data_IF_596460232246
#
_entry.id   IF_596460232246
#
_cell.length_a   1.000
_cell.length_b   1.000
_cell.length_c   1.000
_cell.angle_alpha   90.00
_cell.angle_beta   90.00
_cell.angle_gamma   90.00
#
_symmetry.space_group_name_H-M   'P 1'
#
loop_
_entity.id
_entity.type
_entity.pdbx_description
1 polymer ?
#
# COMPACT_ATOMS: atom_id res chain seq x y z
N UNK A 1 78.19 -38.70 41.06
CA UNK A 1 78.55 -37.34 41.36
C UNK A 1 78.64 -36.00 40.44
N UNK A 2 77.59 -35.25 40.58
CA UNK A 2 77.26 -34.08 39.86
C UNK A 2 77.37 -33.36 39.06
N UNK A 3 76.84 -32.90 37.65
CA UNK A 3 76.92 -31.48 36.94
C UNK A 3 76.03 -31.57 36.44
N UNK A 4 74.78 -30.46 35.61
CA UNK A 4 74.43 -29.25 36.05
C UNK A 4 73.18 -29.50 35.22
N UNK A 5 72.39 -28.76 35.98
CA UNK A 5 70.70 -28.77 35.56
C UNK A 5 70.93 -26.92 35.23
N UNK A 6 69.96 -27.17 33.52
CA UNK A 6 69.69 -26.05 32.69
C UNK A 6 68.57 -25.79 33.07
N UNK A 7 68.09 -24.43 33.10
CA UNK A 7 67.39 -22.65 33.26
C UNK A 7 65.84 -23.80 32.66
N UNK A 8 64.55 -23.23 33.49
CA UNK A 8 63.32 -23.44 32.96
C UNK A 8 63.04 -21.91 33.27
N UNK A 9 62.15 -21.34 32.81
CA UNK A 9 61.54 -20.04 32.73
C UNK A 9 60.33 -20.57 33.35
N UNK A 10 59.76 -19.64 34.30
CA UNK A 10 58.23 -19.45 35.19
C UNK A 10 57.23 -18.73 34.35
N UNK A 11 56.35 -19.63 33.69
CA UNK A 11 55.51 -18.71 33.37
C UNK A 11 54.70 -18.26 34.15
N UNK A 12 54.11 -17.42 34.07
CA UNK A 12 52.98 -16.44 35.18
C UNK A 12 52.09 -16.16 34.00
N UNK A 13 50.91 -16.78 35.20
CA UNK A 13 49.60 -16.72 35.02
C UNK A 13 48.70 -15.69 35.04
N UNK A 14 47.96 -15.27 33.66
CA UNK A 14 47.28 -13.95 33.50
C UNK A 14 46.07 -14.07 34.79
N UNK A 15 46.30 -12.13 35.15
CA UNK A 15 45.63 -12.25 35.85
C UNK A 15 43.52 -11.76 35.27
N UNK A 16 42.78 -12.82 36.13
CA UNK A 16 41.50 -12.88 36.43
C UNK A 16 40.79 -11.62 36.32
N UNK A 17 40.22 -11.12 34.74
CA UNK A 17 39.17 -9.75 34.84
C UNK A 17 38.27 -10.41 35.14
N UNK A 18 37.68 -9.95 36.75
CA UNK A 18 36.76 -9.08 36.82
C UNK A 18 36.03 -8.10 36.38
N UNK A 19 34.83 -7.95 35.39
CA UNK A 19 34.37 -6.96 34.86
C UNK A 19 32.81 -8.19 34.41
N UNK A 20 31.74 -7.20 34.32
CA UNK A 20 30.61 -7.26 34.26
C UNK A 20 29.63 -8.42 34.66
N UNK A 21 29.25 -7.74 35.96
CA UNK A 21 27.97 -7.96 36.53
C UNK A 21 27.12 -6.60 37.26
N UNK A 22 27.95 -5.64 37.23
CA UNK A 22 27.43 -4.61 38.04
C UNK A 22 26.79 -3.74 36.94
N UNK A 23 27.40 -3.15 35.60
CA UNK A 23 26.58 -2.59 34.47
C UNK A 23 25.34 -2.91 34.22
N UNK A 24 25.17 -4.82 34.07
CA UNK A 24 24.22 -5.30 33.64
C UNK A 24 22.44 -4.55 34.53
N UNK A 25 22.51 -4.89 35.79
CA UNK A 25 21.83 -4.44 36.66
C UNK A 25 21.05 -3.00 36.50
N UNK A 26 21.77 -2.16 36.03
CA UNK A 26 21.44 -0.75 35.81
C UNK A 26 20.78 -0.84 34.68
N UNK A 27 20.69 -1.21 33.52
CA UNK A 27 20.13 -1.35 32.37
C UNK A 27 18.57 -1.73 32.15
N UNK A 28 18.49 -2.38 32.83
CA UNK A 28 17.21 -3.10 33.34
C UNK A 28 16.02 -2.08 33.98
N UNK A 29 16.42 -1.72 35.18
CA UNK A 29 15.82 -0.68 35.52
C UNK A 29 14.42 0.01 35.38
N UNK A 30 14.42 0.75 33.50
CA UNK A 30 13.26 1.11 33.24
C UNK A 30 12.24 0.38 32.48
N UNK A 31 12.81 -0.38 31.78
CA UNK A 31 12.59 -1.53 30.73
C UNK A 31 11.19 -2.19 30.89
N UNK A 32 10.75 -2.17 32.19
CA UNK A 32 9.61 -2.52 32.97
C UNK A 32 8.52 -1.59 32.69
N UNK A 33 9.08 -0.56 32.55
CA UNK A 33 7.64 0.50 32.28
C UNK A 33 7.53 0.91 31.26
N UNK A 34 8.19 -0.11 30.32
CA UNK A 34 7.48 0.21 28.74
C UNK A 34 6.24 -0.35 28.67
N UNK A 35 5.10 0.74 28.49
CA UNK A 35 3.39 0.17 27.75
C UNK A 35 3.74 0.23 26.37
N UNK A 36 3.52 -1.31 25.64
CA UNK A 36 2.68 -1.80 24.20
C UNK A 36 1.78 -1.23 23.97
N UNK A 37 1.26 -1.06 24.69
CA UNK A 37 -0.45 -0.77 24.57
C UNK A 37 -0.53 0.86 24.14
N UNK A 38 0.45 1.42 24.63
CA UNK A 38 0.49 2.95 24.67
C UNK A 38 1.01 3.17 23.12
N UNK A 39 1.74 2.27 22.37
CA UNK A 39 2.15 2.35 21.35
C UNK A 39 1.79 2.57 19.98
N UNK A 40 1.78 3.39 19.02
CA UNK A 40 1.27 3.44 17.66
C UNK A 40 1.97 4.47 16.96
N UNK A 41 2.82 3.44 15.80
CA UNK A 41 4.11 3.77 15.01
C UNK A 41 3.31 4.46 13.92
N UNK A 42 1.76 4.26 13.68
CA UNK A 42 1.16 4.63 12.17
C UNK A 42 0.86 6.08 11.84
N UNK A 43 1.32 6.81 12.67
CA UNK A 43 0.91 8.39 12.66
C UNK A 43 2.71 9.16 11.97
N UNK A 44 2.50 10.13 11.73
CA UNK A 44 3.55 10.89 11.44
C UNK A 44 4.66 10.86 12.17
N UNK A 45 5.59 11.07 12.16
CA UNK A 45 6.91 11.46 13.04
C UNK A 45 7.44 12.48 13.01
N UNK A 46 6.22 13.35 13.87
CA UNK A 46 6.47 14.79 14.09
C UNK A 46 6.50 14.85 15.80
N UNK A 47 7.07 15.66 16.19
CA UNK A 47 7.48 15.84 18.08
C UNK A 47 5.69 16.77 18.17
N UNK A 48 5.55 16.11 19.03
CA UNK A 48 4.03 16.95 19.63
C UNK A 48 3.88 17.80 20.21
N UNK A 49 5.26 18.57 20.61
CA UNK A 49 5.45 20.16 20.73
C UNK A 49 6.16 21.20 19.97
N UNK A 50 7.08 20.71 19.31
CA UNK A 50 7.49 21.21 18.28
C UNK A 50 7.46 21.31 16.83
N UNK A 51 6.47 20.27 16.42
CA UNK A 51 6.19 19.70 14.82
C UNK A 51 7.23 19.33 14.56
N UNK A 52 8.53 19.32 14.53
CA UNK A 52 9.67 19.19 14.11
C UNK A 52 9.53 17.64 13.59
N UNK A 53 10.18 17.37 12.28
CA UNK A 53 10.54 16.26 11.86
C UNK A 53 11.70 15.72 12.29
N UNK A 54 12.76 16.67 12.81
CA UNK A 54 14.41 16.24 12.90
C UNK A 54 14.25 15.56 14.04
N UNK A 55 14.94 14.59 14.61
CA UNK A 55 15.76 13.35 15.58
C UNK A 55 14.36 13.68 16.22
N UNK A 56 12.90 12.45 15.56
CA UNK A 56 12.22 12.57 17.16
C UNK A 56 11.95 11.34 17.32
N UNK A 57 11.87 11.27 18.44
CA UNK A 57 11.77 9.86 19.46
C UNK A 57 10.36 10.07 20.00
N UNK A 58 9.95 8.09 20.05
CA UNK A 58 8.77 7.94 20.75
C UNK A 58 9.09 7.44 21.96
N UNK A 59 8.50 8.57 23.06
CA UNK A 59 8.26 7.51 24.85
C UNK A 59 7.87 6.70 24.67
N UNK A 60 8.39 5.30 25.26
CA UNK A 60 7.73 4.09 25.18
C UNK A 60 7.09 3.90 26.07
N UNK A 61 7.04 4.74 27.38
CA UNK A 61 5.95 4.91 28.39
C UNK A 61 4.14 5.12 27.75
N UNK A 62 4.65 6.05 27.32
CA UNK A 62 3.34 6.62 26.87
C UNK A 62 2.43 6.85 25.25
N UNK A 63 3.97 6.60 24.44
CA UNK A 63 3.29 6.58 22.77
C UNK A 63 3.72 7.84 22.02
N UNK A 64 4.14 8.69 22.93
CA UNK A 64 3.99 10.19 22.64
C UNK A 64 5.58 10.55 22.37
N UNK A 65 5.41 11.53 20.85
CA UNK A 65 6.47 11.49 20.17
C UNK A 65 7.56 13.25 20.51
N UNK A 66 8.78 12.97 20.88
CA UNK A 66 9.41 14.25 21.20
C UNK A 66 10.60 14.63 20.42
N UNK A 67 11.21 15.62 20.23
CA UNK A 67 12.44 15.82 19.44
C UNK A 67 13.14 15.93 20.40
N UNK A 68 14.58 15.02 20.42
CA UNK A 68 15.41 14.84 21.35
C UNK A 68 16.50 13.94 20.77
N UNK A 69 17.79 14.35 21.58
CA UNK A 69 17.49 14.00 22.83
C UNK A 69 18.74 14.70 23.46
N UNK A 70 19.21 16.24 23.28
CA UNK A 70 20.16 16.71 24.22
C UNK A 70 19.16 16.93 25.27
N UNK A 71 19.84 17.94 26.94
CA UNK A 71 19.58 18.59 27.77
C UNK A 71 18.30 19.70 27.34
N UNK A 72 18.84 20.28 26.21
CA UNK A 72 17.29 21.31 26.00
C UNK A 72 16.28 20.61 25.01
N UNK A 73 16.13 18.92 24.88
CA UNK A 73 15.49 19.02 24.44
C UNK A 73 13.81 18.71 24.47
N UNK A 74 12.57 18.28 23.73
CA UNK A 74 11.45 18.38 24.18
C UNK A 74 11.46 16.57 25.15
N UNK A 75 12.39 15.72 24.48
CA UNK A 75 12.67 14.42 24.59
C UNK A 75 13.35 14.29 26.49
N UNK A 76 13.88 15.08 26.58
CA UNK A 76 14.94 15.42 27.71
C UNK A 76 13.88 15.88 29.10
N UNK A 77 13.39 16.84 28.25
CA UNK A 77 12.18 17.26 29.44
C UNK A 77 11.35 16.75 29.92
N UNK A 78 10.19 16.04 29.10
CA UNK A 78 9.59 15.01 28.89
C UNK A 78 9.82 14.07 29.86
N UNK A 79 11.57 13.06 29.71
CA UNK A 79 11.55 12.32 30.46
C UNK A 79 11.94 12.71 31.81
N UNK A 80 11.97 13.51 32.38
CA UNK A 80 12.36 14.42 33.91
C UNK A 80 10.71 14.76 34.80
N UNK A 81 9.90 15.51 33.58
CA UNK A 81 8.46 15.79 34.03
C UNK A 81 7.65 15.24 34.44
N UNK A 82 7.59 13.51 33.53
CA UNK A 82 7.09 12.99 33.22
C UNK A 82 7.28 11.44 34.04
N UNK A 83 8.71 11.69 34.27
CA UNK A 83 9.39 10.29 34.99
C UNK A 83 9.02 8.94 33.92
N UNK A 84 9.42 9.53 32.59
CA UNK A 84 9.35 8.50 31.54
C UNK A 84 10.62 8.48 31.07
N UNK A 85 11.21 7.17 30.80
CA UNK A 85 12.80 7.38 30.55
C UNK A 85 13.12 6.58 29.79
N UNK A 86 12.57 5.97 28.81
CA UNK A 86 12.72 5.01 27.84
C UNK A 86 12.04 5.47 26.17
N UNK A 87 13.25 5.94 25.49
CA UNK A 87 12.85 6.35 24.28
C UNK A 87 13.35 5.63 22.94
N UNK A 88 13.00 5.20 22.17
CA UNK A 88 12.65 5.11 20.65
C UNK A 88 13.44 6.09 19.61
N UNK A 89 14.75 6.34 19.10
CA UNK A 89 14.49 6.98 17.88
C UNK A 89 13.83 6.43 16.44
N UNK A 90 12.64 6.99 16.05
CA UNK A 90 12.14 6.75 14.66
C UNK A 90 12.39 6.19 13.28
N UNK A 91 13.61 7.13 13.23
CA UNK A 91 14.75 7.15 12.14
C UNK A 91 15.67 5.92 12.50
N UNK A 92 16.75 5.64 13.54
CA UNK A 92 17.36 5.04 13.86
C UNK A 92 17.19 3.47 14.73
N UNK A 93 15.73 3.59 14.82
CA UNK A 93 15.30 2.22 15.63
C UNK A 93 16.54 1.81 16.90
N UNK A 94 17.39 3.27 17.42
CA UNK A 94 18.04 3.14 18.79
C UNK A 94 17.59 3.32 19.92
N UNK A 95 17.55 2.76 21.21
CA UNK A 95 16.33 3.23 22.07
C UNK A 95 17.60 3.50 23.15
N UNK A 96 17.02 4.71 24.02
CA UNK A 96 18.14 5.60 24.68
C UNK A 96 16.86 5.81 25.96
N UNK A 97 17.82 5.70 27.27
CA UNK A 97 17.63 6.30 28.29
C UNK A 97 17.65 7.55 29.13
N UNK A 98 16.38 8.54 29.18
CA UNK A 98 16.55 9.65 29.42
C UNK A 98 16.33 9.89 30.73
N UNK A 99 17.10 11.04 31.37
CA UNK A 99 18.29 11.84 31.44
C UNK A 99 19.18 11.15 31.50
N UNK A 100 19.60 10.29 31.60
CA UNK A 100 21.14 9.43 31.91
C UNK A 100 21.74 9.46 30.41
N UNK A 101 20.90 9.30 29.27
CA UNK A 101 21.36 9.55 27.99
C UNK A 101 22.16 8.53 27.64
N UNK A 102 22.17 7.24 28.00
CA UNK A 102 22.88 6.12 27.64
C UNK A 102 22.07 4.98 26.55
N UNK A 103 22.22 4.01 25.39
CA UNK A 103 21.46 3.73 24.58
C UNK A 103 21.83 2.38 24.86
N UNK A 104 20.89 1.81 25.16
CA UNK A 104 20.25 0.40 25.55
C UNK A 104 19.92 -0.71 24.92
N UNK A 105 20.61 -1.52 24.39
CA UNK A 105 20.55 -2.39 23.78
C UNK A 105 20.07 -4.19 24.18
N UNK A 106 18.60 -4.11 24.21
CA UNK A 106 17.64 -5.34 24.77
C UNK A 106 17.19 -6.21 23.70
N UNK A 107 17.19 -7.50 23.76
CA UNK A 107 16.19 -8.22 23.06
C UNK A 107 14.86 -8.14 23.37
N UNK A 108 14.31 -7.63 24.32
CA UNK A 108 13.04 -7.30 24.82
C UNK A 108 12.28 -6.35 24.09
N UNK A 109 13.12 -5.67 23.48
CA UNK A 109 13.29 -4.37 22.32
C UNK A 109 12.56 -4.46 21.14
N UNK A 110 12.65 -5.74 20.50
CA UNK A 110 12.93 -6.34 19.58
C UNK A 110 11.39 -5.83 18.26
N UNK A 111 10.83 -6.68 19.62
CA UNK A 111 9.26 -6.36 18.88
C UNK A 111 8.68 -4.72 18.59
N UNK A 112 9.13 -4.39 19.41
CA UNK A 112 8.92 -2.42 19.57
C UNK A 112 9.56 -1.96 18.07
N UNK A 113 11.03 -2.72 17.76
CA UNK A 113 11.31 -2.16 17.10
C UNK A 113 11.02 -2.32 15.43
N UNK A 114 10.48 -3.66 15.76
CA UNK A 114 10.03 -4.30 14.28
C UNK A 114 8.39 -3.96 14.47
N UNK A 115 7.47 -3.56 14.92
CA UNK A 115 6.42 -3.17 14.80
C UNK A 115 6.91 -1.24 14.26
N UNK A 116 7.75 -0.56 14.70
CA UNK A 116 7.47 0.62 14.51
C UNK A 116 8.38 0.24 12.43
N UNK A 117 9.02 -0.83 12.08
CA UNK A 117 9.66 -1.07 11.02
C UNK A 117 9.63 -2.91 10.42
N UNK A 118 8.35 -3.03 10.23
CA UNK A 118 8.62 -4.54 10.24
C UNK A 118 9.45 -4.60 8.93
N UNK A 119 10.33 -5.69 9.13
CA UNK A 119 11.27 -6.71 7.92
C UNK A 119 11.05 -7.91 7.32
N UNK A 120 10.26 -8.16 6.49
CA UNK A 120 10.08 -9.36 6.09
C UNK A 120 11.96 -10.10 5.23
N UNK A 121 11.72 -11.22 5.72
CA UNK A 121 12.75 -11.81 4.66
C UNK A 121 12.36 -12.49 2.82
N UNK A 122 13.07 -12.76 2.62
CA UNK A 122 12.41 -13.58 0.95
C UNK A 122 11.67 -14.67 1.33
N UNK A 123 12.20 -15.77 1.84
CA UNK A 123 11.92 -16.70 2.38
C UNK A 123 10.14 -16.46 3.49
N UNK A 124 10.67 -15.48 4.05
CA UNK A 124 8.88 -15.32 4.79
C UNK A 124 7.85 -14.68 3.83
N UNK A 125 8.67 -14.15 2.77
CA UNK A 125 7.56 -13.72 1.76
C UNK A 125 6.69 -14.69 0.99
N UNK A 126 7.91 -15.32 0.40
CA UNK A 126 7.28 -16.49 -0.33
C UNK A 126 6.20 -17.63 0.21
N UNK A 127 6.67 -17.59 1.89
CA UNK A 127 5.87 -18.45 2.84
C UNK A 127 4.23 -17.79 2.70
N UNK A 128 4.17 -16.25 2.11
CA UNK A 128 2.85 -15.60 2.55
C UNK A 128 1.47 -16.29 1.46
N UNK A 129 2.01 -16.56 0.43
CA UNK A 129 1.07 -16.94 -0.88
C UNK A 129 0.30 -18.66 -0.19
N UNK A 130 1.62 -19.38 0.45
CA UNK A 130 1.24 -20.67 0.96
C UNK A 130 0.39 -21.15 1.74
N UNK A 131 0.56 -20.14 2.80
CA UNK A 131 0.48 -20.55 4.22
C UNK A 131 -0.89 -19.18 5.26
N UNK A 132 -2.22 -19.36 5.18
CA UNK A 132 -2.71 -18.74 6.01
C UNK A 132 -2.26 -18.51 7.31
N UNK A 133 -0.98 -18.06 7.74
CA UNK A 133 -0.81 -18.24 9.15
C UNK A 133 -2.05 -16.90 10.03
N UNK A 134 -2.39 -17.48 11.18
CA UNK A 134 -2.83 -16.60 12.31
C UNK A 134 -1.79 -16.34 12.74
N UNK A 135 -2.01 -15.20 13.51
CA UNK A 135 -1.32 -14.07 14.39
C UNK A 135 -2.43 -13.43 15.34
N UNK A 136 -1.65 -13.25 16.57
CA UNK A 136 -2.47 -12.66 17.93
C UNK A 136 -2.04 -11.05 18.18
N UNK A 137 -2.70 -10.35 18.37
CA UNK A 137 -2.26 -8.89 19.01
C UNK A 137 -2.07 -8.88 20.41
N UNK A 138 -1.74 -7.94 20.90
CA UNK A 138 -1.39 -7.59 22.34
C UNK A 138 -2.79 -7.89 23.26
N UNK A 139 -3.89 -7.82 22.80
CA UNK A 139 -5.03 -8.11 23.21
C UNK A 139 -5.46 -9.73 22.84
N UNK A 140 -4.59 -9.89 22.65
CA UNK A 140 -5.01 -11.84 22.44
C UNK A 140 -6.16 -11.81 20.68
N UNK A 141 -6.71 -10.57 20.41
CA UNK A 141 -7.01 -10.82 19.42
C UNK A 141 -6.89 -11.57 18.20
N UNK A 142 -7.25 -12.27 17.52
CA UNK A 142 -6.62 -13.09 16.62
C UNK A 142 -7.00 -12.02 15.18
N UNK A 143 -5.58 -11.96 14.43
CA UNK A 143 -5.88 -11.46 13.15
C UNK A 143 -5.29 -12.58 11.66
N UNK A 144 -5.13 -12.00 10.64
CA UNK A 144 -4.57 -12.89 9.51
C UNK A 144 -3.63 -11.76 9.14
N UNK A 145 -2.21 -11.94 8.73
CA UNK A 145 -1.45 -10.61 8.45
C UNK A 145 -2.08 -10.82 6.74
N UNK A 146 -2.04 -9.14 6.18
CA UNK A 146 -2.70 -9.22 5.00
C UNK A 146 -4.02 -9.05 5.27
N UNK A 147 -4.61 -9.28 5.75
CA UNK A 147 -6.43 -9.33 5.93
C UNK A 147 -6.56 -8.59 7.37
N UNK A 148 -5.95 -7.37 7.47
CA UNK A 148 -6.20 -6.09 8.57
C UNK A 148 -7.05 -5.14 8.05
N UNK A 149 -7.70 -4.85 8.86
CA UNK A 149 -8.70 -3.63 8.73
C UNK A 149 -7.51 -2.55 8.65
N UNK A 150 -7.65 -0.94 7.67
CA UNK A 150 -7.21 -0.34 7.31
C UNK A 150 -8.41 1.24 8.22
N UNK A 151 -7.83 1.85 9.18
CA UNK A 151 -8.59 2.89 9.93
C UNK A 151 -9.46 3.79 8.73
N UNK A 152 -10.59 4.20 9.36
CA UNK A 152 -11.04 5.00 8.10
C UNK A 152 -11.19 6.75 9.30
N UNK A 153 -10.34 7.47 8.88
CA UNK A 153 -9.63 8.81 9.46
C UNK A 153 -11.24 9.47 9.72
N UNK A 154 -11.49 9.62 8.28
CA UNK A 154 -13.14 10.40 7.98
C UNK A 154 -13.48 9.54 6.83
N UNK A 155 -12.90 9.21 5.67
CA UNK A 155 -13.39 9.86 3.91
C UNK A 155 -12.28 8.80 3.65
N UNK A 156 -11.58 8.52 4.14
CA UNK A 156 -10.51 7.68 3.39
C UNK A 156 -10.62 6.38 2.53
N UNK A 157 -12.19 5.80 2.40
CA UNK A 157 -12.46 4.35 2.10
C UNK A 157 -12.08 4.26 0.85
N UNK A 158 -12.07 4.32 -0.10
CA UNK A 158 -11.78 4.65 -1.63
C UNK A 158 -10.14 4.41 -1.79
N UNK A 159 -9.38 4.94 -0.56
CA UNK A 159 -7.87 4.52 -0.57
C UNK A 159 -7.50 3.69 -0.07
N UNK A 160 -8.62 3.22 0.71
CA UNK A 160 -7.79 2.18 1.72
C UNK A 160 -8.72 0.72 0.96
N UNK A 161 -9.35 0.74 -0.12
CA UNK A 161 -9.73 -0.16 -0.67
C UNK A 161 -8.91 -0.16 -2.45
N UNK A 162 -8.47 0.30 -2.43
CA UNK A 162 -7.04 0.45 -3.90
C UNK A 162 -5.92 -0.06 -2.83
N UNK A 163 -5.66 0.32 -1.74
CA UNK A 163 -4.23 0.03 -1.21
C UNK A 163 -4.72 -1.42 -1.07
N UNK A 164 -5.50 -2.21 -0.22
CA UNK A 164 -5.45 -3.45 0.34
C UNK A 164 -5.75 -3.97 -1.36
N UNK A 165 -6.46 -4.26 -2.26
CA UNK A 165 -6.76 -4.54 -4.11
C UNK A 165 -5.27 -4.49 -4.29
N UNK A 166 -3.89 -3.78 -4.09
CA UNK A 166 -2.83 -3.50 -4.76
C UNK A 166 -2.17 -4.41 -3.95
N UNK A 167 -1.79 -4.27 -2.10
CA UNK A 167 -1.12 -5.00 -1.32
C UNK A 167 -1.46 -6.81 -1.33
N UNK A 168 -2.65 -6.86 -2.34
CA UNK A 168 -2.92 -8.42 -2.28
C UNK A 168 -2.49 -8.64 -3.77
N UNK A 169 -1.72 -7.82 -4.41
CA UNK A 169 -1.17 -8.78 -5.94
C UNK A 169 0.08 -8.92 -5.74
N UNK A 170 0.41 -10.44 -5.46
CA UNK A 170 1.86 -10.76 -4.78
C UNK A 170 2.84 -10.34 -5.55
N UNK A 171 3.22 -9.92 -6.79
CA UNK A 171 4.33 -9.18 -7.05
C UNK A 171 4.65 -7.54 -7.03
N UNK A 172 3.45 -7.36 -6.93
CA UNK A 172 3.42 -5.89 -6.20
C UNK A 172 3.93 -5.80 -4.57
N UNK A 173 2.88 -6.68 -3.62
CA UNK A 173 3.42 -6.99 -2.54
C UNK A 173 4.50 -6.86 -2.15
N UNK A 174 4.86 -8.14 -2.72
CA UNK A 174 6.85 -8.76 -2.64
C UNK A 174 7.76 -7.81 -2.86
N UNK A 175 7.78 -6.65 -3.94
CA UNK A 175 8.45 -5.73 -4.40
C UNK A 175 8.27 -4.73 -3.17
N UNK A 176 7.11 -3.91 -2.61
CA UNK A 176 6.95 -2.89 -1.89
C UNK A 176 7.27 -3.60 -0.70
N UNK A 177 7.46 -4.78 0.05
CA UNK A 177 7.75 -5.60 0.97
C UNK A 177 9.57 -5.56 1.32
N UNK A 178 10.29 -6.39 0.48
CA UNK A 178 11.65 -6.49 -0.10
C UNK A 178 12.46 -5.34 0.01
N UNK A 179 11.69 -4.35 -0.92
CA UNK A 179 12.94 -3.01 -1.54
C UNK A 179 13.31 -2.10 -0.45
N UNK A 180 14.23 -1.75 -0.06
CA UNK A 180 14.41 -0.52 0.89
C UNK A 180 14.30 0.62 -0.07
N UNK A 181 13.45 1.33 0.01
CA UNK A 181 13.19 2.67 -0.97
C UNK A 181 13.36 3.94 -0.41
N UNK A 182 13.60 3.83 0.87
CA UNK A 182 14.32 5.14 2.08
C UNK A 182 15.82 5.18 1.28
N UNK A 183 16.91 3.95 1.46
CA UNK A 183 18.28 3.83 0.95
C UNK A 183 18.40 4.76 -0.50
N UNK A 184 17.35 4.18 -1.51
CA UNK A 184 17.79 4.28 -2.59
C UNK A 184 17.24 6.04 -3.50
N UNK A 185 16.57 7.07 -2.54
CA UNK A 185 16.46 8.19 -2.39
C UNK A 185 14.85 7.99 -3.31
N UNK A 186 13.77 7.03 -2.81
CA UNK A 186 12.53 6.86 -3.84
C UNK A 186 11.76 8.43 -2.95
N UNK A 187 10.57 8.80 -3.59
CA UNK A 187 10.08 9.17 -3.23
C UNK A 187 9.12 9.24 -1.51
N UNK A 188 8.72 10.15 -1.17
CA UNK A 188 8.04 9.76 -0.06
C UNK A 188 6.76 9.19 -0.29
N UNK A 189 6.03 9.32 -1.14
CA UNK A 189 4.69 8.54 -1.42
C UNK A 189 5.27 6.96 -1.53
N UNK A 190 6.34 6.04 -2.36
CA UNK A 190 6.76 4.95 -2.60
C UNK A 190 7.13 4.26 -1.02
N UNK A 191 8.30 5.48 -0.22
CA UNK A 191 8.43 4.94 1.02
C UNK A 191 7.12 4.85 1.78
N UNK A 192 6.46 5.93 2.21
CA UNK A 192 5.41 5.48 2.86
C UNK A 192 3.61 4.27 2.29
N UNK A 193 4.16 4.10 0.95
CA UNK A 193 3.32 3.19 0.84
C UNK A 193 4.00 1.61 0.93
N UNK A 194 5.47 1.63 0.74
CA UNK A 194 6.11 0.46 1.26
C UNK A 194 5.82 -0.09 2.55
N UNK A 195 5.54 1.15 3.59
CA UNK A 195 5.74 1.30 4.96
C UNK A 195 4.41 0.44 5.42
N UNK A 196 3.33 1.10 4.73
CA UNK A 196 1.82 0.57 4.55
C UNK A 196 1.43 -1.10 4.28
N UNK A 197 2.57 -1.13 2.97
CA UNK A 197 2.50 -2.64 2.97
C UNK A 197 3.07 -3.69 3.96
N UNK A 198 3.89 -3.33 4.54
CA UNK A 198 5.11 -4.12 5.30
C UNK A 198 4.31 -4.10 6.73
N UNK A 199 3.23 -3.26 7.15
CA UNK A 199 2.44 -2.99 7.92
C UNK A 199 1.21 -3.96 7.71
N UNK A 200 0.50 -3.76 7.02
CA UNK A 200 -0.27 -4.30 6.54
C UNK A 200 -0.37 -6.42 6.72
N UNK A 201 0.86 -6.79 6.16
CA UNK A 201 1.70 -7.65 6.14
C UNK A 201 2.26 -8.13 7.67
N UNK A 202 2.38 -7.93 8.54
CA UNK A 202 3.01 -7.78 9.43
C UNK A 202 2.29 -8.97 10.42
N UNK A 203 3.34 -10.10 10.66
CA UNK A 203 2.64 -10.81 11.85
C UNK A 203 2.98 -10.87 13.29
N UNK A 204 3.35 -9.79 13.70
CA UNK A 204 3.70 -9.47 14.81
C UNK A 204 3.29 -8.13 15.44
N UNK A 205 2.02 -7.38 14.33
CA UNK A 205 1.50 -6.16 14.91
C UNK A 205 0.88 -5.94 16.42
N UNK A 206 1.05 -4.79 17.09
CA UNK A 206 0.59 -4.96 18.25
C UNK A 206 -0.95 -4.56 18.29
N UNK A 207 -1.81 -4.13 17.38
CA UNK A 207 -3.08 -3.94 17.20
C UNK A 207 -3.48 -4.78 16.03
N UNK A 208 -4.87 -5.48 15.70
CA UNK A 208 -5.41 -6.10 14.42
C UNK A 208 -5.65 -5.20 13.17
N UNK A 209 -5.17 -3.71 13.15
CA UNK A 209 -5.33 -3.07 12.47
C UNK A 209 -4.49 -2.00 12.19
N UNK A 210 -4.46 -1.05 11.13
CA UNK A 210 -3.26 -0.08 10.65
C UNK A 210 -3.94 0.87 10.35
N UNK A 211 -3.54 2.17 10.49
CA UNK A 211 -3.96 2.83 10.23
C UNK A 211 -3.29 3.66 8.98
N UNK A 212 -3.21 4.33 7.97
CA UNK A 212 -3.10 4.41 6.88
C UNK A 212 -2.94 6.32 6.46
N UNK A 213 -2.88 6.33 7.86
CA UNK A 213 -2.86 8.22 7.89
C UNK A 213 -1.42 8.57 7.37
N UNK A 214 -0.34 8.31 7.48
CA UNK A 214 1.08 9.20 6.83
C UNK A 214 1.11 8.49 5.22
N UNK A 215 0.43 7.04 4.81
CA UNK A 215 0.10 7.57 3.16
C UNK A 215 -0.53 8.34 2.90
N UNK A 216 -1.89 8.77 3.27
CA UNK A 216 -2.77 9.11 2.85
C UNK A 216 -2.65 10.95 3.39
N UNK A 217 -2.05 11.44 4.14
CA UNK A 217 -1.43 12.55 4.12
C UNK A 217 -0.18 12.96 2.94
N UNK A 218 0.34 12.04 2.53
CA UNK A 218 1.74 12.15 1.65
C UNK A 218 0.80 11.95 0.17
N UNK A 219 -0.42 11.24 -0.25
CA UNK A 219 -1.52 11.04 -0.68
C UNK A 219 -2.12 12.78 -1.08
N UNK A 220 -2.28 13.31 -0.17
CA UNK A 220 -2.63 15.14 -0.22
C UNK A 220 -1.98 15.85 -0.72
N UNK A 221 -0.81 15.22 -0.42
CA UNK A 221 0.50 16.38 -1.22
C UNK A 221 1.13 16.42 -2.05
N UNK A 222 1.26 15.06 -2.59
CA UNK A 222 1.60 14.55 -3.76
C UNK A 222 0.54 14.93 -4.75
N UNK A 223 -0.76 14.71 -4.47
CA UNK A 223 -1.62 14.84 -5.54
C UNK A 223 -2.09 16.43 -5.60
N UNK A 224 -1.13 17.10 -4.77
CA UNK A 224 -1.81 18.36 -5.19
C UNK A 224 -3.05 19.09 -4.45
N UNK A 225 -3.42 18.35 -3.31
CA UNK A 225 -4.44 18.42 -2.46
C UNK A 225 -6.26 18.16 -3.37
N UNK A 226 -5.62 17.34 -4.47
CA UNK A 226 -6.57 16.39 -5.35
C UNK A 226 -7.30 15.22 -4.47
N UNK A 227 -6.63 14.85 -3.38
CA UNK A 227 -7.29 13.73 -2.98
C UNK A 227 -7.02 14.15 -1.28
N UNK A 228 -8.28 14.86 -0.57
CA UNK A 228 -7.95 14.72 0.75
C UNK A 228 -8.28 14.19 1.52
N UNK A 229 -7.94 14.01 2.97
CA UNK A 229 -8.17 13.54 4.12
C UNK A 229 -9.53 13.27 4.30
N UNK A 230 -10.45 14.42 4.47
CA UNK A 230 -11.50 14.74 4.83
C UNK A 230 -12.64 14.58 4.26
N UNK A 231 -12.60 14.15 2.85
CA UNK A 231 -13.47 14.37 1.53
C UNK A 231 -13.32 13.10 0.86
N UNK A 232 -14.71 12.06 0.35
CA UNK A 232 -14.39 10.94 0.25
C UNK A 232 -13.99 11.78 -1.62
N UNK A 233 -13.19 10.86 -2.43
CA UNK A 233 -13.60 10.95 -3.82
C UNK A 233 -13.50 9.49 -4.57
N UNK A 234 -13.58 9.55 -6.20
CA UNK A 234 -14.05 8.53 -6.49
C UNK A 234 -12.30 7.53 -7.00
N UNK A 235 -12.86 6.13 -6.57
CA UNK A 235 -11.77 5.20 -6.20
C UNK A 235 -11.17 4.69 -7.41
N UNK A 236 -11.74 5.14 -8.42
CA UNK A 236 -11.02 4.61 -10.13
C UNK A 236 -9.92 6.08 -10.35
N UNK A 237 -10.74 7.16 -10.14
CA UNK A 237 -9.66 8.26 -10.25
C UNK A 237 -8.52 8.37 -9.19
N UNK A 238 -8.53 7.92 -7.88
CA UNK A 238 -7.69 7.65 -7.53
C UNK A 238 -6.46 6.80 -7.73
N UNK A 239 -7.19 5.30 -8.35
CA UNK A 239 -5.88 4.52 -8.76
C UNK A 239 -6.02 4.79 -9.88
N UNK A 240 -6.01 5.06 -10.67
CA UNK A 240 -5.19 6.05 -11.96
C UNK A 240 -4.37 6.73 -11.75
N UNK A 241 -4.77 8.01 -10.93
CA UNK A 241 -3.30 8.40 -10.57
C UNK A 241 -2.47 7.99 -9.53
N UNK A 242 -2.93 7.39 -8.57
CA UNK A 242 -1.60 6.42 -8.12
C UNK A 242 -1.17 5.60 -8.56
N UNK A 243 -1.38 4.52 -9.64
CA UNK A 243 -0.64 3.74 -10.33
C UNK A 243 -0.04 4.63 -11.49
N UNK A 244 -0.13 5.35 -12.22
CA UNK A 244 0.88 6.27 -13.30
C UNK A 244 1.75 7.13 -11.90
N UNK A 245 1.09 7.61 -10.48
CA UNK A 245 2.34 8.53 -9.99
C UNK A 245 3.37 7.27 -9.43
N UNK A 246 3.42 6.16 -8.85
CA UNK A 246 4.26 4.91 -8.81
C UNK A 246 4.60 4.89 -9.66
N UNK A 247 4.36 4.78 -10.67
CA UNK A 247 4.73 4.29 -12.01
C UNK A 247 5.99 5.35 -12.64
N UNK A 248 5.63 6.48 -12.63
CA UNK A 248 6.76 7.45 -13.03
C UNK A 248 7.46 7.68 -11.56
N UNK A 249 7.46 7.68 -10.09
CA UNK A 249 8.45 7.48 -8.74
C UNK A 249 9.07 7.00 -8.72
N UNK A 250 8.79 5.13 -9.57
CA UNK A 250 9.53 4.11 -9.43
C UNK A 250 10.65 4.52 -10.71
N UNK A 251 10.89 5.36 -11.76
CA UNK A 251 11.67 5.67 -12.74
C UNK A 251 10.86 5.16 -13.99
N UNK A 252 10.03 5.14 -14.07
CA UNK A 252 9.26 4.31 -15.20
C UNK A 252 9.34 5.74 -16.11
N UNK A 253 9.04 4.51 -17.34
CA UNK A 253 9.15 5.58 -18.62
C UNK A 253 8.05 4.86 -19.62
N UNK A 254 7.84 5.95 -20.54
CA UNK A 254 6.69 5.18 -21.45
C UNK A 254 6.88 3.77 -22.31
N UNK A 255 8.42 3.67 -21.78
CA UNK A 255 8.71 2.14 -22.38
C UNK A 255 7.53 1.18 -21.86
N UNK A 256 7.45 0.06 -22.15
CA UNK A 256 7.14 -1.30 -21.80
C UNK A 256 7.68 -2.16 -20.95
N UNK A 257 7.30 -2.46 -19.89
CA UNK A 257 7.68 -3.04 -18.87
C UNK A 257 8.97 -2.21 -17.73
N UNK A 258 8.92 -0.95 -17.93
CA UNK A 258 9.91 0.11 -17.31
C UNK A 258 9.59 0.25 -16.08
N UNK A 259 8.84 -0.07 -15.12
CA UNK A 259 8.97 0.00 -14.02
C UNK A 259 7.58 -1.35 -13.75
N UNK A 260 7.54 -1.75 -12.32
CA UNK A 260 6.88 -2.86 -11.98
C UNK A 260 5.33 -2.80 -12.31
N UNK A 261 4.92 -1.43 -12.12
CA UNK A 261 3.36 -1.43 -12.53
C UNK A 261 3.13 -1.51 -14.22
N UNK A 262 4.33 -0.47 -14.78
CA UNK A 262 3.61 -1.42 -16.86
C UNK A 262 4.03 -2.12 -16.63
N UNK A 263 5.21 -3.11 -16.18
CA UNK A 263 5.10 -5.09 -15.57
C UNK A 263 4.33 -5.91 -16.38
N UNK A 264 3.32 -5.36 -15.02
CA UNK A 264 1.97 -6.47 -14.25
C UNK A 264 1.10 -5.94 -15.06
N UNK A 265 0.54 -4.45 -15.35
CA UNK A 265 -0.92 -3.89 -15.76
C UNK A 265 -1.23 -3.09 -16.54
N UNK A 266 -0.04 -3.87 -17.40
CA UNK A 266 -0.39 -2.56 -19.04
C UNK A 266 -0.67 -3.60 -19.70
N UNK A 267 -1.60 -3.32 -19.92
CA UNK A 267 -2.49 -3.95 -21.50
C UNK A 267 -2.45 -3.11 -22.75
N UNK A 268 -2.82 -3.50 -23.74
CA UNK A 268 -3.43 -2.81 -24.99
C UNK A 268 -4.09 -3.13 -25.95
N UNK A 269 -4.82 -2.06 -26.33
CA UNK A 269 -6.05 -2.11 -27.14
C UNK A 269 -6.24 -1.59 -28.35
N UNK A 270 -6.58 -1.98 -29.38
CA UNK A 270 -6.49 -1.87 -30.75
C UNK A 270 -7.53 -0.94 -30.78
N UNK A 271 -7.67 0.33 -31.23
CA UNK A 271 -8.94 1.54 -31.55
C UNK A 271 -9.45 1.44 -32.97
N UNK A 272 -9.86 1.40 -33.50
CA UNK A 272 -10.18 1.50 -34.71
C UNK A 272 -11.99 2.26 -34.60
N UNK A 273 -11.33 3.50 -35.63
CA UNK A 273 -12.34 5.16 -35.69
C UNK A 273 -12.63 4.83 -37.27
N UNK A 274 -14.27 5.40 -37.16
CA UNK A 274 -14.41 6.06 -38.45
C UNK A 274 -15.53 6.84 -38.09
N UNK A 275 -15.83 8.16 -39.13
CA UNK A 275 -16.71 8.66 -39.25
C UNK A 275 -18.24 8.15 -39.48
N UNK A 276 -18.95 8.97 -38.56
CA UNK A 276 -20.38 7.69 -39.41
C UNK A 276 -20.72 8.31 -40.60
N UNK A 277 -21.38 7.36 -41.33
CA UNK A 277 -22.34 7.54 -42.57
C UNK A 277 -23.42 8.12 -42.39
N UNK A 278 -23.89 9.13 -43.67
CA UNK A 278 -24.95 9.83 -43.71
C UNK A 278 -26.09 9.23 -44.01
N UNK A 279 -26.80 9.52 -42.76
CA UNK A 279 -27.92 8.50 -42.84
C UNK A 279 -28.99 8.46 -43.43
N UNK A 280 -28.72 7.38 -44.61
CA UNK A 280 -29.52 7.03 -45.51
C UNK A 280 -30.63 5.93 -44.92
N UNK A 281 -29.90 5.06 -44.15
CA UNK A 281 -30.08 3.55 -43.95
C UNK A 281 -30.44 3.01 -42.55
N UNK A 282 -31.00 2.81 -41.29
CA UNK A 282 -31.12 2.57 -40.18
C UNK A 282 -30.13 1.25 -39.81
N UNK A 283 -29.09 0.36 -41.01
CA UNK A 283 -28.32 -0.07 -40.74
C UNK A 283 -26.73 0.41 -40.92
N UNK A 284 -26.92 1.54 -40.98
CA UNK A 284 -25.55 2.17 -41.64
C UNK A 284 -25.06 2.80 -39.96
N UNK A 285 -25.82 3.09 -39.37
CA UNK A 285 -25.47 3.91 -37.84
C UNK A 285 -25.04 2.52 -36.82
N UNK A 286 -24.87 1.61 -37.26
CA UNK A 286 -24.50 0.41 -36.58
C UNK A 286 -23.32 -0.03 -36.99
N UNK A 287 -22.61 0.13 -38.13
CA UNK A 287 -21.27 -0.83 -38.72
C UNK A 287 -20.50 0.42 -39.63
N UNK A 288 -19.03 0.13 -39.09
CA UNK A 288 -18.19 0.45 -40.71
C UNK A 288 -18.18 0.26 -41.68
N UNK A 289 -18.51 1.44 -42.59
CA UNK A 289 -18.71 1.40 -43.73
C UNK A 289 -17.59 1.26 -44.55
N UNK A 290 -17.41 0.01 -45.70
CA UNK A 290 -16.08 -0.27 -45.81
C UNK A 290 -15.27 0.07 -47.46
N UNK A 291 -16.42 1.42 -47.56
CA UNK A 291 -15.81 2.38 -48.30
C UNK A 291 -14.86 3.78 -47.73
N UNK A 292 -15.01 3.73 -46.67
CA UNK A 292 -14.39 4.78 -46.12
C UNK A 292 -13.19 4.34 -45.22
N UNK A 293 -12.35 5.22 -45.21
CA UNK A 293 -10.74 4.62 -44.78
C UNK A 293 -11.37 4.42 -43.29
N UNK A 294 -10.72 3.55 -42.46
CA UNK A 294 -10.44 3.20 -40.66
C UNK A 294 -9.17 3.74 -40.16
N UNK A 295 -9.38 4.56 -39.23
CA UNK A 295 -8.19 4.38 -38.58
C UNK A 295 -8.05 4.01 -37.51
N UNK A 296 -6.75 2.99 -37.03
CA UNK A 296 -6.15 2.28 -36.26
C UNK A 296 -4.66 2.65 -35.53
N UNK A 297 -5.62 2.94 -34.08
CA UNK A 297 -4.68 3.26 -33.59
C UNK A 297 -4.72 2.34 -32.05
N UNK A 298 -3.55 1.87 -32.16
CA UNK A 298 -2.98 1.33 -30.48
C UNK A 298 -2.78 1.51 -29.38
N UNK A 299 -3.68 1.87 -28.43
CA UNK A 299 -3.28 2.82 -26.98
C UNK A 299 -3.28 1.32 -25.61
N UNK A 300 -2.15 2.26 -25.03
CA UNK A 300 -1.93 1.36 -24.00
C UNK A 300 -3.35 1.54 -22.83
N UNK A 301 -3.31 0.78 -21.63
CA UNK A 301 -4.50 0.88 -20.91
C UNK A 301 -3.82 0.42 -19.41
N UNK A 302 -3.90 0.52 -18.42
CA UNK A 302 -3.75 0.21 -17.33
C UNK A 302 -4.92 -0.34 -16.26
N UNK A 303 -6.27 -0.20 -16.68
CA UNK A 303 -7.77 -0.90 -16.21
C UNK A 303 -8.59 -0.67 -17.50
N UNK A 304 -9.40 -1.76 -18.21
CA UNK A 304 -10.21 -1.60 -19.00
C UNK A 304 -11.30 -0.95 -18.19
N UNK A 305 -12.43 0.08 -18.54
CA UNK A 305 -13.83 0.86 -18.52
C UNK A 305 -14.83 -0.06 -18.89
N UNK A 306 -15.76 -0.92 -18.20
CA UNK A 306 -16.63 -1.60 -18.72
C UNK A 306 -18.01 -0.62 -18.30
N UNK A 307 -18.83 -0.72 -19.82
CA UNK A 307 -20.33 0.28 -19.57
C UNK A 307 -21.16 -0.47 -19.44
N UNK A 308 -22.01 -0.27 -18.14
CA UNK A 308 -23.03 -0.98 -18.09
C UNK A 308 -24.23 -0.68 -19.03
N UNK A 309 -24.86 -1.61 -18.94
CA UNK A 309 -26.17 -1.46 -19.87
C UNK A 309 -27.29 -0.46 -19.18
N UNK A 310 -27.85 0.70 -20.21
CA UNK A 310 -28.76 1.38 -19.49
C UNK A 310 -29.84 0.51 -18.41
N UNK A 311 -30.16 1.54 -17.35
CA UNK A 311 -31.40 0.64 -16.62
C UNK A 311 -32.85 1.34 -17.34
N UNK A 312 -33.12 0.18 -17.21
CA UNK A 312 -34.67 0.26 -17.48
C UNK A 312 -35.61 1.01 -17.21
N UNK A 313 -35.55 2.03 -17.63
CA UNK A 313 -37.00 3.34 -17.43
C UNK A 313 -38.52 3.20 -16.86
N UNK A 314 -38.91 1.69 -17.27
CA UNK A 314 -40.20 1.23 -16.53
C UNK A 314 -39.96 -0.05 -16.39
N UNK A 315 -39.95 -0.28 -14.70
CA UNK A 315 -40.13 -1.21 -14.22
C UNK A 315 -41.86 -1.37 -13.87
N UNK A 316 -42.22 -2.52 -13.85
CA UNK A 316 -44.10 -2.66 -14.01
C UNK A 316 -43.67 -2.65 -11.88
N UNK A 317 -44.79 -1.91 -11.75
CA UNK A 317 -45.15 -2.47 -10.17
C UNK A 317 -44.47 -3.25 -9.30
N UNK A 318 -44.84 -4.67 -9.95
CA UNK A 318 -43.88 -5.81 -9.25
C UNK A 318 -42.52 -5.90 -9.54
N UNK A 319 -42.17 -5.74 -10.65
CA UNK A 319 -40.15 -5.51 -11.19
C UNK A 319 -39.93 -4.67 -9.87
N UNK A 320 -40.11 -3.20 -9.75
CA UNK A 320 -39.55 -2.09 -9.22
C UNK A 320 -38.91 -2.79 -8.18
N UNK A 321 -38.48 -3.84 -7.34
CA UNK A 321 -37.53 -4.60 -6.64
C UNK A 321 -37.00 -5.55 -7.14
N UNK A 322 -36.93 -5.56 -8.30
CA UNK A 322 -35.67 -6.94 -9.66
C UNK A 322 -34.58 -5.72 -9.55
N UNK A 323 -33.10 -5.99 -8.95
CA UNK A 323 -31.96 -5.38 -9.73
C UNK A 323 -31.74 -5.91 -11.02
N UNK A 324 -31.24 -5.35 -11.89
CA UNK A 324 -30.80 -5.96 -13.01
C UNK A 324 -29.81 -6.72 -12.66
N UNK A 325 -29.82 -7.65 -13.72
CA UNK A 325 -28.60 -8.44 -14.13
C UNK A 325 -27.53 -8.54 -14.95
N UNK A 326 -26.37 -8.74 -15.29
CA UNK A 326 -25.69 -9.02 -16.80
C UNK A 326 -24.00 -9.63 -16.70
N UNK A 327 -24.07 -10.67 -17.03
CA UNK A 327 -23.18 -10.97 -17.02
C UNK A 327 -21.81 -10.09 -17.49
N UNK A 328 -20.62 -10.29 -16.82
CA UNK A 328 -19.25 -10.32 -17.43
C UNK A 328 -18.49 -10.23 -18.60
N UNK A 329 -18.99 -11.40 -19.36
CA UNK A 329 -18.82 -11.73 -20.28
C UNK A 329 -19.57 -10.78 -21.52
N UNK A 330 -20.87 -10.17 -21.45
CA UNK A 330 -21.67 -9.30 -22.22
C UNK A 330 -21.21 -8.14 -22.15
N UNK A 331 -20.41 -7.24 -20.82
CA UNK A 331 -19.72 -6.27 -21.06
C UNK A 331 -18.22 -5.91 -21.60
N UNK A 332 -17.97 -7.59 -21.47
CA UNK A 332 -16.58 -7.31 -22.18
C UNK A 332 -16.34 -7.45 -23.60
N UNK A 333 -17.30 -8.26 -23.98
CA UNK A 333 -17.70 -7.90 -25.75
C UNK A 333 -17.45 -6.35 -26.48
N UNK A 334 -17.47 -5.41 -25.39
CA UNK A 334 -17.16 -4.47 -25.88
C UNK A 334 -15.87 -4.43 -26.40
N UNK A 335 -14.89 -5.33 -26.24
CA UNK A 335 -13.16 -5.23 -26.60
C UNK A 335 -13.32 -6.19 -27.61
N UNK A 336 -14.01 -7.34 -27.97
CA UNK A 336 -13.83 -8.59 -29.12
C UNK A 336 -13.56 -7.82 -30.66
N UNK A 337 -13.61 -6.75 -30.74
CA UNK A 337 -12.97 -6.48 -32.19
C UNK A 337 -14.11 -6.80 -33.44
N UNK A 338 -15.71 -6.78 -32.70
CA UNK A 338 -16.75 -7.17 -33.17
C UNK A 338 -17.68 -5.96 -33.37
N UNK A 339 -18.20 -5.73 -32.07
CA UNK A 339 -19.00 -4.45 -32.24
C UNK A 339 -18.35 -3.13 -31.73
N UNK A 340 -19.39 -2.36 -32.87
CA UNK A 340 -19.24 -0.51 -32.71
C UNK A 340 -19.87 -0.07 -32.19
N UNK A 341 -19.49 0.84 -31.78
CA UNK A 341 -20.13 1.66 -30.43
C UNK A 341 -19.49 3.47 -30.77
N UNK A 342 -20.74 4.22 -31.22
CA UNK A 342 -20.83 5.69 -30.96
C UNK A 342 -20.21 6.23 -30.01
N UNK A 343 -19.30 7.13 -30.24
CA UNK A 343 -18.60 7.36 -29.10
C UNK A 343 -18.28 8.78 -29.65
N UNK A 344 -18.58 10.15 -29.08
CA UNK A 344 -18.32 11.87 -30.01
C UNK A 344 -18.42 11.39 -31.02
N UNK A 345 -19.49 11.27 -31.45
CA UNK A 345 -20.03 11.50 -33.11
C UNK A 345 -18.96 10.98 -33.99
N UNK A 346 -18.49 9.58 -33.24
CA UNK A 346 -16.99 8.95 -34.45
C UNK A 346 -17.59 7.28 -33.76
N UNK A 347 -17.88 6.75 -34.70
CA UNK A 347 -17.61 4.87 -34.49
C UNK A 347 -16.37 4.23 -34.46
N UNK A 348 -16.69 3.77 -33.32
CA UNK A 348 -15.60 2.99 -32.41
C UNK A 348 -15.31 1.27 -32.55
N UNK A 349 -14.21 0.83 -32.58
CA UNK A 349 -14.38 -0.54 -32.45
C UNK A 349 -13.09 -1.42 -31.49
N UNK A 350 -13.05 -1.67 -30.13
CA UNK A 350 -12.41 -1.90 -29.72
C UNK A 350 -11.66 -3.61 -29.57
N UNK A 351 -10.46 -3.69 -29.73
CA UNK A 351 -9.52 -5.01 -29.57
C UNK A 351 -8.87 -5.55 -28.73
N UNK A 352 -8.96 -6.29 -27.93
CA UNK A 352 -7.32 -6.47 -26.92
C UNK A 352 -6.15 -7.25 -27.99
N UNK A 353 -5.05 -6.35 -27.96
CA UNK A 353 -4.10 -6.51 -28.46
C UNK A 353 -3.16 -7.79 -27.41
N UNK A 354 -3.22 -7.22 -26.40
CA UNK A 354 -1.92 -7.59 -25.82
C UNK A 354 -2.90 -7.75 -23.98
N UNK A 355 -2.66 -8.61 -23.27
CA UNK A 355 -3.43 -8.86 -21.68
C UNK A 355 -2.41 -8.16 -21.12
N UNK A 356 -2.66 -7.74 -19.57
CA UNK A 356 -1.43 -7.90 -18.85
C UNK A 356 -1.60 -9.03 -18.13
N UNK A 357 -0.28 -9.51 -17.29
CA UNK A 357 -0.81 -10.67 -16.22
C UNK A 357 -1.70 -10.39 -15.12
N UNK A 358 -2.15 -8.90 -14.48
CA UNK A 358 -3.37 -8.64 -13.58
C UNK A 358 -4.05 -7.39 -14.35
N UNK A 359 -5.21 -8.25 -14.56
CA UNK A 359 -6.41 -7.46 -14.88
C UNK A 359 -6.96 -6.42 -14.57
N UNK A 360 -6.94 -5.31 -14.07
CA UNK A 360 -8.07 -4.56 -13.54
C UNK A 360 -9.33 -4.13 -14.45
N UNK A 361 -10.43 -4.40 -14.06
CA UNK A 361 -11.71 -3.93 -14.63
C UNK A 361 -12.48 -2.87 -13.50
N UNK A 362 -12.96 -1.65 -14.33
CA UNK A 362 -13.42 -0.64 -13.65
C UNK A 362 -14.95 -1.26 -14.31
N UNK A 363 -16.20 -1.26 -13.79
CA UNK A 363 -17.10 -1.14 -13.67
C UNK A 363 -17.98 0.28 -13.93
N UNK A 364 -18.63 1.20 -14.55
CA UNK A 364 -18.47 2.66 -14.51
C UNK A 364 -19.91 2.38 -14.01
N UNK A 365 -20.44 2.59 -13.02
CA UNK A 365 -21.16 3.15 -12.21
C UNK A 365 -22.14 3.80 -12.07
N UNK A 366 -21.40 5.10 -11.68
CA UNK A 366 -21.68 6.26 -11.82
C UNK A 366 -21.72 6.83 -12.97
N UNK A 367 -23.02 7.79 -13.75
CA UNK A 367 -22.81 8.58 -14.32
C UNK A 367 -23.96 10.07 -13.84
N UNK A 368 -23.33 11.58 -14.75
CA UNK A 368 -23.35 12.52 -13.92
C UNK A 368 -24.59 12.97 -15.46
N UNK A 369 -25.59 13.05 -14.75
CA UNK A 369 -26.69 13.66 -15.53
C UNK A 369 -26.55 15.04 -15.24
N UNK A 370 -27.28 15.97 -16.19
CA UNK A 370 -27.79 17.17 -16.08
C UNK A 370 -28.15 18.01 -14.51
N UNK A 371 -28.61 17.17 -13.76
CA UNK A 371 -29.26 17.40 -12.32
C UNK A 371 -28.45 16.68 -11.42
N UNK A 372 -27.89 15.26 -11.49
CA UNK A 372 -27.77 14.69 -10.33
C UNK A 372 -26.30 13.21 -11.12
N UNK A 373 -25.90 13.18 -9.97
CA UNK A 373 -25.08 11.63 -10.36
C UNK A 373 -25.88 10.45 -9.96
N UNK A 374 -26.06 9.58 -10.66
CA UNK A 374 -26.74 8.29 -11.46
C UNK A 374 -26.24 7.62 -11.17
N UNK A 375 -26.35 6.48 -10.08
CA UNK A 375 -26.24 5.44 -9.76
C UNK A 375 -26.78 3.82 -10.65
N UNK A 376 -25.91 3.06 -11.25
CA UNK A 376 -26.72 2.09 -12.09
C UNK A 376 -26.25 0.96 -10.92
N UNK A 377 -27.65 0.45 -10.39
CA UNK A 377 -27.50 -0.55 -9.68
C UNK A 377 -27.42 -2.15 -10.28
N UNK A 378 -27.19 -2.07 -11.20
CA UNK A 378 -27.09 -3.32 -12.43
C UNK A 378 -26.19 -4.60 -11.45
N UNK A 379 -26.21 -5.61 -10.91
CA UNK A 379 -25.16 -6.48 -10.80
C UNK A 379 -24.90 -7.30 -11.58
N UNK A 380 -23.10 -7.31 -11.63
CA UNK A 380 -22.67 -8.01 -12.65
C UNK A 380 -22.15 -9.07 -12.49
N UNK A 381 -23.02 -10.44 -12.90
CA UNK A 381 -22.16 -11.59 -12.36
C UNK A 381 -20.75 -12.05 -13.61
N UNK A 382 -19.87 -12.19 -12.38
CA UNK A 382 -18.46 -12.91 -12.91
C UNK A 382 -17.88 -14.15 -12.55
N UNK A 383 -17.38 -15.33 -13.09
CA UNK A 383 -16.72 -16.32 -12.34
C UNK A 383 -15.93 -15.83 -11.66
N UNK A 384 -15.38 -16.72 -10.40
CA UNK A 384 -14.15 -16.25 -9.29
C UNK A 384 -12.87 -17.12 -9.86
N UNK A 385 -13.27 -17.83 -11.10
CA UNK A 385 -12.38 -18.66 -11.31
C UNK A 385 -12.23 -18.71 -13.02
N UNK A 386 -11.26 -18.96 -13.32
CA UNK A 386 -11.53 -19.49 -14.83
C UNK A 386 -12.27 -18.51 -16.29
N UNK A 387 -12.20 -16.84 -15.60
CA UNK A 387 -12.12 -16.35 -16.91
C UNK A 387 -11.78 -16.26 -18.01
N UNK A 388 -11.84 -17.13 -19.16
CA UNK A 388 -11.45 -16.89 -20.85
C UNK A 388 -11.68 -15.26 -21.23
N UNK A 389 -10.50 -15.09 -21.79
CA UNK A 389 -10.50 -13.57 -22.58
C UNK A 389 -10.22 -14.12 -23.76
N UNK A 390 -9.75 -15.44 -24.03
CA UNK A 390 -9.61 -15.84 -25.76
C UNK A 390 -10.01 -14.81 -26.74
N UNK A 391 -11.43 -14.86 -26.67
CA UNK A 391 -12.53 -14.32 -27.77
C UNK A 391 -12.12 -12.62 -27.78
N UNK A 392 -11.63 -12.10 -26.81
CA UNK A 392 -10.91 -10.71 -27.07
C UNK A 392 -9.88 -10.56 -27.68
N UNK A 393 -9.11 -11.22 -27.83
CA UNK A 393 -8.13 -11.54 -28.52
C UNK A 393 -7.92 -11.05 -30.22
#
# INVERSE_FOLDING_TARGET
MEEPQSKRARLESPPKSNGNKKDKETTDLYLETIDRHMLDFDFEKVCSVSLSHLNVYACLTCGKYYQGRGKASHAYFHSIDKDHHVFINLTTLKVYVLPDGYEVDDPSLNDIKYVLNPILTKEQVAELDNTLKTAYDLNNKKYIPGFVGLNNIKANDYVNVIIQALAHIPPIRDYFILQDFESKGSSQLVCRFSTLVRKIWNPRAFKGQVSPHELVQEISNASRKRFKLTEQSNAIDFLSWFLNTLHKDLGGTKKRNSSIIYKYFQGEVKVESQEPGIATEKDALSNFDPRKPIKVQESPFLFLALDLPPVPLYQDERERDIVPQVPLTTILSKFDGKRVQEVSNELKRYSITRLPQYLILHIKRFTKNNWTNEKNPTIVNFPIKHLDMSNCK
#
